data_IF_570366106230
#
_entry.id   IF_570366106230
#
_cell.length_a   1.000
_cell.length_b   1.000
_cell.length_c   1.000
_cell.angle_alpha   90.00
_cell.angle_beta   90.00
_cell.angle_gamma   90.00
#
_symmetry.space_group_name_H-M   'P 1'
#
loop_
_entity.id
_entity.type
_entity.pdbx_description
1 polymer ?
#
# COMPACT_ATOMS: atom_id res chain seq x y z
N UNK A 1 40.20 41.51 31.69
CA UNK A 1 38.21 41.33 31.52
C UNK A 1 38.40 40.84 30.10
N UNK A 2 38.06 39.47 29.84
CA UNK A 2 37.63 38.58 30.19
C UNK A 2 37.90 37.52 29.74
N UNK A 3 38.69 36.07 30.26
CA UNK A 3 38.30 35.29 29.39
C UNK A 3 37.45 33.81 30.25
N UNK A 4 37.23 32.43 29.27
CA UNK A 4 35.84 31.58 29.55
C UNK A 4 35.15 31.12 28.04
N UNK A 5 35.98 30.01 27.67
CA UNK A 5 35.74 28.50 28.27
C UNK A 5 34.30 28.13 27.93
N UNK A 6 33.84 27.04 27.09
CA UNK A 6 33.08 25.72 27.43
C UNK A 6 31.73 26.69 26.74
N UNK A 7 30.91 25.85 25.79
CA UNK A 7 30.60 24.31 25.65
C UNK A 7 30.84 23.85 24.34
N UNK A 8 31.20 22.43 23.88
CA UNK A 8 31.17 21.43 23.30
C UNK A 8 29.23 20.93 22.97
N UNK A 9 29.10 20.98 22.35
CA UNK A 9 27.58 20.55 22.13
C UNK A 9 27.90 18.77 21.59
N UNK A 10 27.86 17.81 22.35
CA UNK A 10 28.36 16.59 21.64
C UNK A 10 27.43 16.48 20.49
N UNK A 11 28.12 16.30 19.24
CA UNK A 11 27.45 15.88 17.86
C UNK A 11 27.31 14.48 18.26
N UNK A 12 26.02 13.89 17.88
CA UNK A 12 25.21 12.47 18.11
C UNK A 12 26.53 12.02 17.43
N UNK A 13 26.52 10.76 17.89
CA UNK A 13 27.25 9.97 17.68
C UNK A 13 26.97 8.68 16.33
N UNK A 14 25.43 9.16 16.33
CA UNK A 14 24.76 8.17 15.35
C UNK A 14 24.52 9.00 13.49
N UNK A 15 25.14 10.32 13.52
CA UNK A 15 25.19 11.05 12.19
C UNK A 15 26.45 10.95 11.37
N UNK A 16 27.30 9.78 11.81
CA UNK A 16 28.47 9.29 11.06
C UNK A 16 28.78 7.82 10.63
N UNK A 17 27.35 7.29 10.74
CA UNK A 17 27.58 5.92 10.10
C UNK A 17 27.70 5.87 8.14
N UNK A 18 29.19 5.97 7.95
CA UNK A 18 29.43 5.78 6.50
C UNK A 18 28.77 5.01 5.81
N UNK A 19 27.66 6.07 5.31
CA UNK A 19 26.73 5.85 3.75
C UNK A 19 27.53 5.99 2.66
N UNK A 20 29.37 6.53 3.32
CA UNK A 20 30.09 6.77 2.05
C UNK A 20 30.43 5.41 1.85
N UNK A 21 30.98 4.51 2.30
CA UNK A 21 31.61 3.35 2.76
C UNK A 21 31.07 2.39 1.71
N UNK A 22 29.58 2.52 1.61
CA UNK A 22 28.69 1.32 0.82
C UNK A 22 28.86 1.78 -0.39
N UNK A 23 28.61 3.21 -0.79
CA UNK A 23 28.61 4.02 -2.19
C UNK A 23 30.15 3.71 -2.83
N UNK A 24 31.31 3.80 -1.68
CA UNK A 24 32.64 3.32 -2.34
C UNK A 24 32.54 1.93 -3.43
N UNK A 25 32.30 1.06 -2.63
CA UNK A 25 32.53 -0.20 -2.88
C UNK A 25 32.04 -0.48 -4.49
N UNK A 26 31.31 0.43 -5.38
CA UNK A 26 30.68 0.36 -6.67
C UNK A 26 30.97 1.10 -8.03
N UNK A 27 31.89 2.22 -7.56
CA UNK A 27 32.08 2.98 -8.45
C UNK A 27 33.36 2.94 -9.24
N UNK A 28 34.02 1.70 -9.10
CA UNK A 28 35.37 1.90 -9.74
C UNK A 28 35.50 0.78 -10.63
N UNK A 29 34.38 -0.25 -10.25
CA UNK A 29 34.59 -1.58 -11.75
C UNK A 29 33.62 -0.95 -12.88
N UNK A 30 33.76 -0.05 -13.87
CA UNK A 30 32.26 -0.01 -15.10
C UNK A 30 32.74 -1.62 -15.49
N UNK A 31 31.23 -1.93 -16.12
CA UNK A 31 31.24 -3.22 -16.68
C UNK A 31 32.00 -3.98 -17.70
N UNK A 32 33.01 -2.77 -18.31
CA UNK A 32 34.05 -2.98 -19.64
C UNK A 32 35.03 -3.49 -18.36
N UNK A 33 35.39 -3.74 -17.64
CA UNK A 33 36.37 -4.07 -16.34
C UNK A 33 36.32 -5.69 -16.09
N UNK A 34 34.94 -6.37 -16.20
CA UNK A 34 34.57 -7.58 -16.25
C UNK A 34 35.11 -8.41 -17.32
N UNK A 35 35.51 -9.55 -17.08
CA UNK A 35 35.32 -10.83 -18.28
C UNK A 35 34.09 -11.11 -18.82
N UNK A 36 34.26 -11.39 -20.32
CA UNK A 36 33.17 -11.46 -20.85
C UNK A 36 31.66 -12.37 -20.71
N UNK A 37 32.72 -13.42 -19.42
CA UNK A 37 32.42 -14.83 -19.19
C UNK A 37 31.42 -14.13 -17.47
N UNK A 38 32.19 -13.07 -16.79
CA UNK A 38 31.44 -12.64 -16.10
C UNK A 38 30.45 -11.57 -15.95
N UNK A 39 30.25 -10.61 -17.45
CA UNK A 39 29.37 -9.92 -17.82
C UNK A 39 27.97 -10.56 -18.39
N UNK A 40 28.40 -11.83 -19.08
CA UNK A 40 27.30 -12.72 -19.10
C UNK A 40 26.81 -13.04 -18.28
N UNK A 41 27.67 -13.72 -17.02
CA UNK A 41 26.77 -14.28 -15.53
C UNK A 41 26.32 -13.17 -15.11
N UNK A 42 26.36 -11.88 -15.18
CA UNK A 42 25.58 -11.26 -14.32
C UNK A 42 23.91 -10.44 -15.43
N UNK A 43 23.95 -10.77 -16.47
CA UNK A 43 23.25 -10.40 -17.57
C UNK A 43 22.18 -11.30 -17.10
N UNK A 44 22.43 -12.72 -17.14
CA UNK A 44 21.89 -14.32 -16.96
C UNK A 44 21.03 -13.80 -15.41
N UNK A 45 22.24 -13.46 -14.20
CA UNK A 45 21.24 -13.53 -13.01
C UNK A 45 20.40 -12.02 -13.46
N UNK A 46 20.92 -11.52 -13.48
CA UNK A 46 19.40 -9.99 -13.78
C UNK A 46 18.37 -10.42 -14.79
N UNK A 47 18.20 -11.25 -15.77
CA UNK A 47 17.40 -11.57 -16.48
C UNK A 47 16.36 -12.54 -15.37
N UNK A 48 16.94 -13.31 -14.78
CA UNK A 48 16.24 -14.63 -13.70
C UNK A 48 15.73 -13.35 -12.86
N UNK A 49 16.35 -12.79 -12.65
CA UNK A 49 15.66 -12.04 -11.01
C UNK A 49 14.98 -10.96 -11.60
N UNK A 50 14.93 -10.45 -12.58
CA UNK A 50 13.52 -9.69 -12.95
C UNK A 50 12.15 -10.22 -12.99
N UNK A 51 12.66 -11.52 -13.65
CA UNK A 51 11.67 -12.08 -14.36
C UNK A 51 11.01 -13.20 -13.23
N UNK A 52 11.87 -13.28 -12.24
CA UNK A 52 11.45 -13.74 -10.57
C UNK A 52 10.66 -13.01 -10.19
N UNK A 53 10.68 -11.34 -10.02
CA UNK A 53 10.44 -10.33 -9.04
C UNK A 53 8.92 -10.27 -9.56
N UNK A 54 8.94 -9.85 -11.35
CA UNK A 54 7.93 -9.86 -12.01
C UNK A 54 7.07 -10.68 -11.81
N UNK A 55 6.98 -12.16 -12.05
CA UNK A 55 6.23 -13.30 -10.86
C UNK A 55 5.67 -13.03 -9.54
N UNK A 56 6.78 -12.63 -9.15
CA UNK A 56 6.24 -12.35 -7.46
C UNK A 56 5.37 -11.05 -7.06
N UNK A 57 5.71 -10.21 -8.15
CA UNK A 57 5.00 -8.82 -7.75
C UNK A 57 3.45 -9.13 -8.64
N UNK A 58 3.40 -9.79 -9.72
CA UNK A 58 2.04 -10.03 -10.47
C UNK A 58 0.91 -11.20 -9.64
N UNK A 59 1.90 -11.91 -8.99
CA UNK A 59 1.30 -13.29 -8.22
C UNK A 59 0.71 -12.19 -7.15
N UNK A 60 1.05 -11.40 -6.20
CA UNK A 60 0.90 -10.62 -5.30
C UNK A 60 0.11 -9.76 -5.29
N UNK A 61 0.00 -9.22 -6.39
CA UNK A 61 -1.50 -8.55 -7.36
C UNK A 61 -2.35 -9.37 -7.36
N UNK A 62 -2.28 -10.10 -7.82
CA UNK A 62 -3.69 -11.64 -8.19
C UNK A 62 -4.05 -11.39 -6.65
N UNK A 63 -2.99 -11.74 -5.54
CA UNK A 63 -3.56 -12.30 -3.89
C UNK A 63 -4.55 -10.85 -3.74
N UNK A 64 -3.74 -9.69 -4.05
CA UNK A 64 -4.17 -8.62 -3.26
C UNK A 64 -5.60 -8.33 -3.73
N UNK A 65 -6.02 -8.78 -4.72
CA UNK A 65 -7.26 -7.86 -5.83
C UNK A 65 -8.34 -9.36 -5.33
N UNK A 66 -7.79 -10.79 -5.29
CA UNK A 66 -8.57 -11.87 -4.98
C UNK A 66 -9.31 -11.54 -3.52
N UNK A 67 -8.33 -10.99 -2.80
CA UNK A 67 -8.62 -10.58 -1.39
C UNK A 67 -9.94 -9.60 -0.92
N UNK A 68 -9.42 -8.58 -2.08
CA UNK A 68 -10.31 -7.42 -2.06
C UNK A 68 -11.29 -7.73 -2.41
N UNK A 69 -11.78 -8.74 -3.55
CA UNK A 69 -12.91 -9.25 -4.02
C UNK A 69 -13.63 -10.19 -3.27
N UNK A 70 -13.11 -10.84 -2.70
CA UNK A 70 -13.82 -11.96 -1.46
C UNK A 70 -14.33 -10.95 -0.44
N UNK A 71 -13.30 -10.15 0.36
CA UNK A 71 -14.21 -9.34 1.25
C UNK A 71 -14.93 -8.62 0.96
N UNK A 72 -15.03 -8.13 -0.17
CA UNK A 72 -16.56 -7.30 -0.92
C UNK A 72 -17.59 -7.94 -1.06
N UNK A 73 -17.39 -9.47 -1.67
CA UNK A 73 -18.21 -10.35 -2.47
C UNK A 73 -19.04 -10.65 -0.42
N UNK A 74 -18.39 -11.04 0.29
CA UNK A 74 -18.85 -11.96 1.59
C UNK A 74 -19.54 -10.47 2.42
N UNK A 75 -18.95 -9.28 2.43
CA UNK A 75 -19.57 -8.22 2.67
C UNK A 75 -20.94 -7.95 2.01
N UNK A 76 -20.99 -7.40 0.95
CA UNK A 76 -22.31 -7.74 0.32
C UNK A 76 -23.11 -8.58 0.12
N UNK A 77 -22.91 -10.23 0.53
CA UNK A 77 -23.84 -11.22 0.73
C UNK A 77 -24.39 -11.10 1.53
N UNK A 78 -24.14 -10.48 2.80
CA UNK A 78 -24.51 -10.09 3.99
C UNK A 78 -25.27 -9.19 3.97
N UNK A 79 -24.79 -8.30 3.59
CA UNK A 79 -25.64 -6.55 3.27
C UNK A 79 -26.85 -7.16 2.59
N UNK A 80 -27.06 -7.80 1.82
CA UNK A 80 -28.17 -8.14 0.71
C UNK A 80 -29.33 -8.82 1.94
N UNK A 81 -29.16 -9.64 2.71
CA UNK A 81 -29.53 -10.41 3.38
C UNK A 81 -30.01 -9.71 4.61
N UNK A 82 -29.19 -8.61 5.01
CA UNK A 82 -29.48 -7.37 5.70
C UNK A 82 -31.01 -6.54 5.51
N UNK A 83 -30.47 -6.45 4.31
CA UNK A 83 -31.81 -5.81 3.43
C UNK A 83 -32.87 -6.37 3.33
N UNK A 84 -32.39 -7.76 2.84
CA UNK A 84 -33.92 -8.49 2.91
C UNK A 84 -34.73 -9.35 4.27
N UNK A 85 -34.60 -7.89 5.65
CA UNK A 85 -35.24 -8.42 6.95
C UNK A 85 -34.93 -9.23 7.57
N UNK A 86 -33.72 -10.16 7.30
CA UNK A 86 -34.00 -11.26 8.30
C UNK A 86 -32.82 -10.63 9.08
N UNK A 87 -32.87 -9.31 9.91
CA UNK A 87 -31.90 -8.79 11.11
C UNK A 87 -32.42 -9.03 12.18
N UNK A 88 -33.36 -9.89 12.77
CA UNK A 88 -33.63 -9.81 14.05
C UNK A 88 -33.11 -11.52 14.19
N UNK A 89 -32.86 -12.57 13.22
CA UNK A 89 -32.18 -13.88 13.93
C UNK A 89 -30.78 -13.66 14.45
N UNK A 90 -30.48 -14.19 15.59
CA UNK A 90 -29.22 -14.67 16.16
C UNK A 90 -28.33 -15.21 15.41
N UNK A 91 -28.52 -15.76 14.47
CA UNK A 91 -28.43 -16.76 12.86
C UNK A 91 -27.74 -15.49 12.20
N UNK A 92 -27.86 -14.14 11.99
CA UNK A 92 -27.16 -13.56 11.13
C UNK A 92 -25.94 -12.58 11.81
N UNK A 93 -25.70 -12.69 13.08
CA UNK A 93 -24.87 -12.10 13.92
C UNK A 93 -23.80 -13.22 14.05
N UNK A 94 -24.15 -14.39 14.15
CA UNK A 94 -22.83 -15.45 13.68
C UNK A 94 -22.28 -15.02 12.12
N UNK A 95 -23.18 -15.06 11.54
CA UNK A 95 -22.89 -14.96 9.70
C UNK A 95 -21.49 -13.61 9.41
N UNK A 96 -22.22 -12.89 10.31
CA UNK A 96 -21.52 -11.81 10.46
C UNK A 96 -20.20 -11.67 11.38
N UNK A 97 -20.08 -12.24 12.23
CA UNK A 97 -18.88 -13.26 13.07
C UNK A 97 -18.24 -13.85 11.94
N UNK A 98 -18.95 -14.59 11.44
CA UNK A 98 -17.92 -16.00 10.24
C UNK A 98 -16.79 -15.27 9.52
N UNK A 99 -17.55 -13.91 8.70
CA UNK A 99 -17.20 -12.85 8.05
C UNK A 99 -16.47 -11.98 8.38
N UNK A 100 -16.53 -11.63 9.75
CA UNK A 100 -15.13 -10.89 10.54
C UNK A 100 -13.42 -12.18 10.54
N UNK A 101 -14.00 -12.67 10.92
CA UNK A 101 -13.14 -14.04 11.17
C UNK A 101 -12.36 -14.94 9.65
N UNK A 102 -13.44 -14.38 8.51
CA UNK A 102 -12.59 -15.28 7.34
C UNK A 102 -12.12 -13.93 6.98
N UNK A 103 -12.26 -12.40 6.95
CA UNK A 103 -11.57 -11.23 6.55
C UNK A 103 -10.21 -11.34 7.12
N UNK A 104 -10.45 -11.83 8.89
CA UNK A 104 -8.95 -11.88 9.67
C UNK A 104 -8.22 -12.43 9.04
N UNK A 105 -8.32 -13.80 8.48
CA UNK A 105 -7.63 -14.83 8.01
C UNK A 105 -7.16 -14.32 6.37
N UNK A 106 -7.78 -13.49 5.47
CA UNK A 106 -7.19 -13.18 4.38
C UNK A 106 -5.96 -11.94 5.04
N UNK A 107 -5.96 -11.60 5.94
CA UNK A 107 -5.58 -10.16 6.62
C UNK A 107 -3.95 -10.63 6.70
N UNK A 108 -3.98 -11.93 7.52
CA UNK A 108 -2.65 -12.71 8.12
C UNK A 108 -1.98 -13.52 7.02
N UNK A 109 -2.64 -13.65 5.73
CA UNK A 109 -1.83 -13.88 4.68
C UNK A 109 -1.29 -13.25 3.65
N UNK A 110 -2.28 -12.24 3.43
CA UNK A 110 -2.00 -11.00 2.73
C UNK A 110 -1.87 -9.87 3.07
N UNK A 111 -1.59 -9.26 4.49
CA UNK A 111 -1.14 -8.08 5.33
C UNK A 111 0.40 -7.57 4.52
N UNK A 112 1.26 -8.34 3.98
CA UNK A 112 2.50 -7.50 3.75
C UNK A 112 2.24 -7.21 2.62
N UNK A 113 1.79 -8.53 1.42
CA UNK A 113 1.46 -8.27 0.35
C UNK A 113 0.71 -6.60 0.00
N UNK A 114 -0.51 -6.53 1.05
CA UNK A 114 -0.94 -5.28 0.45
C UNK A 114 -0.14 -4.12 0.84
N UNK A 115 0.73 -4.44 2.06
CA UNK A 115 1.71 -2.57 1.86
C UNK A 115 2.63 -2.90 1.10
N UNK A 116 3.30 -3.72 0.31
CA UNK A 116 4.27 -3.98 -0.53
C UNK A 116 3.22 -3.07 -1.77
N UNK A 117 2.05 -3.72 -2.25
CA UNK A 117 1.77 -3.19 -3.31
C UNK A 117 0.98 -1.56 -3.60
N UNK A 118 0.85 -1.37 -2.29
CA UNK A 118 0.06 -0.13 -2.19
C UNK A 118 1.85 1.22 -2.26
N UNK A 119 3.07 0.48 -2.13
CA UNK A 119 3.94 1.48 -1.84
C UNK A 119 4.77 1.13 -3.26
N UNK A 120 4.85 -0.25 -3.90
CA UNK A 120 4.62 -0.34 -5.23
C UNK A 120 3.70 0.81 -6.16
N UNK A 121 2.36 1.03 -5.83
CA UNK A 121 1.72 1.95 -6.60
C UNK A 121 2.00 3.25 -6.55
N UNK A 122 2.18 3.80 -5.68
CA UNK A 122 2.98 4.90 -4.95
C UNK A 122 4.27 5.66 -5.71
N UNK A 123 5.18 4.73 -5.93
CA UNK A 123 6.53 4.52 -6.74
C UNK A 123 6.46 4.87 -8.08
N UNK A 124 5.20 4.20 -8.71
CA UNK A 124 4.76 3.73 -10.19
C UNK A 124 3.93 5.25 -10.42
N UNK A 125 3.34 5.64 -9.79
CA UNK A 125 2.15 7.04 -9.82
C UNK A 125 3.60 8.44 -9.98
N UNK A 126 4.21 8.53 -8.54
CA UNK A 126 5.38 9.74 -8.64
C UNK A 126 6.43 9.21 -10.08
N UNK A 127 7.25 8.23 -10.14
CA UNK A 127 7.66 8.09 -10.80
C UNK A 127 7.33 8.05 -12.57
N UNK A 128 6.55 7.92 -12.83
CA UNK A 128 5.08 8.04 -13.91
C UNK A 128 5.12 9.11 -14.64
N UNK A 129 4.37 10.55 -13.11
CA UNK A 129 4.18 11.72 -13.70
C UNK A 129 5.45 12.67 -13.48
N UNK A 130 6.72 12.19 -12.99
CA UNK A 130 7.76 13.47 -12.78
C UNK A 130 8.78 12.60 -14.49
N UNK A 131 8.62 12.02 -15.17
CA UNK A 131 9.26 11.88 -16.26
C UNK A 131 8.74 12.63 -17.62
N UNK A 132 9.61 14.00 -17.83
CA UNK A 132 8.99 14.65 -18.79
C UNK A 132 9.27 13.99 -20.71
N UNK A 133 9.98 13.21 -20.73
CA UNK A 133 9.88 12.56 -22.01
C UNK A 133 10.16 11.03 -22.04
N UNK A 134 9.43 10.65 -22.55
CA UNK A 134 9.86 9.06 -22.89
C UNK A 134 8.62 8.69 -24.64
N UNK A 135 9.89 9.54 -24.99
CA UNK A 135 9.24 9.08 -26.62
C UNK A 135 10.19 7.27 -26.66
N UNK A 136 10.65 6.94 -26.63
CA UNK A 136 11.16 5.51 -26.22
C UNK A 136 10.35 4.45 -25.71
N UNK A 137 9.65 4.92 -24.83
CA UNK A 137 8.98 3.55 -23.99
C UNK A 137 7.91 3.58 -23.52
N UNK A 138 6.72 4.24 -24.88
CA UNK A 138 5.05 4.77 -24.18
C UNK A 138 4.26 3.44 -23.66
N UNK A 139 5.08 2.14 -24.65
CA UNK A 139 4.38 0.85 -24.18
C UNK A 139 4.77 0.44 -22.67
N UNK A 140 5.65 0.42 -22.26
CA UNK A 140 6.13 0.19 -20.95
C UNK A 140 5.64 1.19 -20.08
N UNK A 141 5.74 2.65 -19.94
CA UNK A 141 4.91 3.26 -19.35
C UNK A 141 3.72 2.69 -18.58
N UNK A 142 2.95 2.56 -20.39
CA UNK A 142 1.50 2.43 -20.38
C UNK A 142 0.64 1.11 -19.76
N UNK A 143 1.87 -0.03 -19.74
CA UNK A 143 1.62 -1.29 -19.04
C UNK A 143 1.95 -1.15 -17.51
N UNK A 144 2.86 -0.02 -16.75
CA UNK A 144 3.21 -0.16 -15.53
C UNK A 144 2.17 1.01 -15.15
N UNK A 145 1.38 1.70 -15.84
CA UNK A 145 0.44 2.69 -15.58
C UNK A 145 -1.30 1.23 -15.43
N UNK A 146 -1.23 1.15 -16.25
CA UNK A 146 -2.69 0.11 -16.23
C UNK A 146 -2.24 -0.79 -15.34
N UNK A 147 -1.31 -1.57 -14.85
CA UNK A 147 -0.91 -2.30 -13.68
C UNK A 147 -1.34 -1.32 -12.48
N UNK A 148 -0.56 -0.27 -12.38
CA UNK A 148 -0.62 0.33 -10.95
C UNK A 148 -2.25 0.83 -10.58
N UNK A 149 -3.17 1.06 -12.12
CA UNK A 149 -4.38 1.29 -12.01
C UNK A 149 -5.18 -0.04 -11.56
N UNK A 150 -4.81 -1.33 -12.20
CA UNK A 150 -4.92 -2.52 -11.30
C UNK A 150 -5.33 -2.49 -9.57
N UNK A 151 -4.22 -1.92 -8.95
CA UNK A 151 -3.65 -2.21 -8.17
C UNK A 151 -4.06 -1.31 -6.92
N UNK A 152 -4.68 0.09 -7.75
CA UNK A 152 -5.65 1.24 -6.90
C UNK A 152 -7.11 0.85 -6.88
N UNK A 153 -7.56 -0.08 -8.27
CA UNK A 153 -8.56 -0.80 -8.29
C UNK A 153 -9.27 -1.86 -7.46
N UNK A 154 -7.78 -2.50 -6.96
CA UNK A 154 -8.19 -3.51 -5.99
C UNK A 154 -8.51 -3.21 -4.84
N UNK A 155 -8.00 -2.10 -3.99
CA UNK A 155 -8.00 -1.27 -2.74
C UNK A 155 -9.16 -0.50 -3.05
N UNK A 156 -9.93 -0.07 -3.90
CA UNK A 156 -11.34 0.75 -4.17
C UNK A 156 -12.44 -0.48 -3.43
N UNK A 157 -11.96 -1.95 -4.44
CA UNK A 157 -12.78 -2.61 -4.31
C UNK A 157 -12.83 -3.11 -2.70
N UNK A 158 -11.90 -3.34 -1.96
CA UNK A 158 -11.76 -3.40 -0.29
C UNK A 158 -12.25 -2.52 0.42
N UNK A 159 -12.24 -1.10 -0.02
CA UNK A 159 -12.92 -0.01 0.91
C UNK A 159 -13.73 0.31 0.78
N UNK A 160 -14.88 -0.26 -0.32
CA UNK A 160 -15.99 -0.76 -0.48
C UNK A 160 -16.68 -1.74 -0.15
N UNK A 161 -15.85 -2.50 0.44
CA UNK A 161 -16.04 -3.88 1.22
C UNK A 161 -16.28 -3.52 3.06
N UNK A 162 -14.96 -2.75 3.20
CA UNK A 162 -15.05 -2.33 4.65
C UNK A 162 -15.80 -1.14 4.74
N UNK A 163 -16.37 -0.13 4.11
CA UNK A 163 -18.06 0.65 3.62
C UNK A 163 -18.91 -0.17 4.61
N UNK A 164 -19.20 -1.40 3.69
CA UNK A 164 -20.51 -2.07 4.07
C UNK A 164 -20.42 -2.89 5.46
N UNK A 165 -19.25 -3.73 5.58
CA UNK A 165 -19.17 -4.06 6.96
C UNK A 165 -19.15 -3.01 7.94
N UNK A 166 -19.10 -1.88 7.87
CA UNK A 166 -18.73 -0.72 9.20
C UNK A 166 -20.68 -0.13 9.19
N UNK A 167 -21.17 -0.30 8.22
CA UNK A 167 -22.63 -0.13 7.97
C UNK A 167 -23.16 -1.35 8.59
N UNK A 168 -22.94 -2.13 8.42
CA UNK A 168 -24.14 -3.63 9.29
C UNK A 168 -24.14 -3.79 10.43
N UNK A 169 -22.31 -3.32 11.21
CA UNK A 169 -22.23 -3.36 12.28
C UNK A 169 -22.96 -2.44 13.32
N UNK A 170 -22.68 -1.18 12.63
CA UNK A 170 -23.80 0.05 13.03
C UNK A 170 -25.31 -0.16 13.03
N UNK A 171 -26.17 -0.57 11.89
CA UNK A 171 -26.80 -1.30 11.69
C UNK A 171 -27.57 -2.35 12.76
N UNK A 172 -26.67 -3.35 12.88
CA UNK A 172 -26.43 -4.39 14.51
C UNK A 172 -26.86 -3.60 15.54
N UNK A 173 -26.00 -2.89 15.91
CA UNK A 173 -25.94 -2.27 17.75
C UNK A 173 -26.73 -1.60 17.67
N UNK A 174 -27.12 -0.53 16.17
CA UNK A 174 -28.38 0.50 16.74
C UNK A 174 -29.99 -0.63 16.94
N UNK A 175 -29.89 -1.70 16.31
CA UNK A 175 -31.34 -2.54 16.61
C UNK A 175 -30.92 -3.06 17.79
N UNK A 176 -29.78 -3.68 18.29
CA UNK A 176 -29.38 -4.10 19.83
C UNK A 176 -30.04 -3.19 20.67
N UNK A 177 -29.63 -1.76 20.40
CA UNK A 177 -29.71 -0.99 21.86
C UNK A 177 -31.66 -0.54 21.84
N UNK A 178 -32.24 -1.17 20.63
CA UNK A 178 -33.85 -1.12 20.80
C UNK A 178 -34.38 -1.85 22.17
N UNK A 179 -33.28 -2.98 21.99
CA UNK A 179 -34.22 -4.22 22.59
C UNK A 179 -33.49 -4.70 23.80
N UNK A 180 -32.57 -3.97 23.88
CA UNK A 180 -31.31 -4.22 25.42
C UNK A 180 -30.57 -4.82 25.35
N UNK A 181 -29.56 -5.23 24.17
CA UNK A 181 -29.29 -6.77 23.86
C UNK A 181 -27.76 -5.92 23.53
N UNK A 182 -27.07 -5.53 25.09
CA UNK A 182 -25.86 -5.21 25.24
C UNK A 182 -24.56 -6.54 24.92
N UNK A 183 -25.04 -7.25 25.14
CA UNK A 183 -24.46 -8.77 24.92
C UNK A 183 -24.27 -8.62 23.49
N UNK A 184 -25.22 -8.77 22.48
CA UNK A 184 -24.58 -8.30 21.23
C UNK A 184 -23.09 -7.20 20.82
N UNK A 185 -23.38 -6.01 21.07
CA UNK A 185 -22.76 -5.37 20.94
C UNK A 185 -21.01 -5.63 21.28
N UNK A 186 -21.26 -5.79 22.86
CA UNK A 186 -20.19 -6.61 23.69
C UNK A 186 -19.61 -7.72 22.47
N UNK A 187 -20.29 -8.46 22.05
CA UNK A 187 -19.72 -9.65 20.95
C UNK A 187 -19.24 -9.15 19.88
N UNK A 188 -19.71 -8.69 19.20
CA UNK A 188 -19.22 -7.70 17.96
C UNK A 188 -18.09 -6.79 18.28
N UNK A 189 -17.76 -6.47 18.85
CA UNK A 189 -16.16 -5.15 19.20
C UNK A 189 -15.66 -6.41 20.03
N UNK A 190 -15.89 -7.22 20.68
CA UNK A 190 -14.92 -8.28 21.13
C UNK A 190 -14.66 -9.47 20.19
N UNK A 191 -15.42 -9.61 19.02
CA UNK A 191 -15.35 -10.85 18.44
C UNK A 191 -13.68 -11.00 17.38
N UNK A 192 -13.04 -11.93 17.20
CA UNK A 192 -11.87 -12.09 16.59
C UNK A 192 -11.76 -11.97 15.45
N UNK A 193 -11.33 -11.17 14.24
CA UNK A 193 -11.24 -10.71 13.03
C UNK A 193 -11.61 -8.93 12.45
N UNK A 194 -11.47 -8.58 11.19
CA UNK A 194 -11.54 -7.73 10.76
C UNK A 194 -12.39 -7.25 9.93
N UNK A 195 -12.76 -5.83 9.93
CA UNK A 195 -13.61 -5.11 9.30
C UNK A 195 -12.96 -4.77 7.77
N UNK A 196 -11.91 -5.00 7.42
CA UNK A 196 -11.20 -4.06 6.46
C UNK A 196 -10.09 -4.87 6.12
N UNK A 197 -9.57 -5.16 4.89
CA UNK A 197 -8.10 -5.32 4.12
C UNK A 197 -7.21 -4.35 5.14
N UNK A 198 -6.11 -5.06 5.65
CA UNK A 198 -5.21 -4.37 6.46
C UNK A 198 -3.52 -4.44 5.34
N UNK A 199 -3.20 -3.38 5.41
CA UNK A 199 -1.38 -3.10 4.91
C UNK A 199 -0.52 -3.61 6.34
N UNK A 200 -0.57 -4.81 6.71
CA UNK A 200 0.54 -4.89 7.65
C UNK A 200 -0.28 -4.27 8.93
N UNK A 201 0.30 -3.95 10.05
CA UNK A 201 0.38 -2.92 11.00
C UNK A 201 0.18 -1.53 10.85
N UNK A 202 0.52 -0.90 9.18
CA UNK A 202 0.95 0.29 9.27
C UNK A 202 -0.43 1.37 8.90
N UNK A 203 -1.48 0.17 8.17
CA UNK A 203 -3.19 1.08 8.04
C UNK A 203 -4.10 -0.01 7.37
N UNK A 204 -4.87 0.71 7.44
CA UNK A 204 -6.45 0.34 6.71
C UNK A 204 -6.56 0.39 5.56
N UNK A 205 -6.93 -0.31 4.85
CA UNK A 205 -7.33 0.13 3.63
C UNK A 205 -8.82 0.54 3.54
N UNK A 206 -9.41 1.69 3.38
CA UNK A 206 -10.61 2.82 3.74
C UNK A 206 -10.68 3.73 2.86
N UNK A 207 -11.78 4.02 2.53
CA UNK A 207 -11.75 5.31 1.38
C UNK A 207 -11.30 6.09 2.22
N UNK A 208 -11.37 7.46 3.39
CA UNK A 208 -10.41 7.76 3.70
C UNK A 208 -8.91 7.83 3.78
N UNK A 209 -8.56 6.51 3.99
CA UNK A 209 -7.52 6.61 3.91
C UNK A 209 -6.49 6.33 2.05
N UNK A 210 -7.26 5.93 1.11
CA UNK A 210 -7.45 5.93 -0.10
C UNK A 210 -7.15 7.67 -0.47
N UNK A 211 -8.47 7.78 -0.24
CA UNK A 211 -8.42 9.59 -0.39
C UNK A 211 -7.20 10.39 0.01
N UNK A 212 -6.79 10.15 1.03
CA UNK A 212 -5.46 10.89 1.96
C UNK A 212 -4.09 10.76 0.75
N UNK A 213 -3.80 9.27 0.44
CA UNK A 213 -2.96 8.86 -0.28
C UNK A 213 -3.10 9.81 -1.43
N UNK A 214 -4.01 9.03 -2.53
CA UNK A 214 -4.64 10.09 -3.51
C UNK A 214 -4.13 11.90 -3.12
N UNK A 215 -4.68 12.14 -2.20
CA UNK A 215 -4.11 13.64 -2.28
C UNK A 215 -2.79 14.31 -1.81
N UNK A 216 -2.34 13.35 -1.18
CA UNK A 216 -0.42 13.32 -0.88
C UNK A 216 0.15 12.89 -1.95
N UNK A 217 -0.23 12.13 -3.00
CA UNK A 217 0.27 11.70 -4.77
C UNK A 217 -0.17 13.36 -5.28
N UNK A 218 -1.03 13.51 -5.44
CA UNK A 218 -1.49 14.83 -6.56
C UNK A 218 -0.30 15.81 -5.67
N UNK A 219 -0.71 16.54 -4.57
CA UNK A 219 0.40 17.28 -4.25
C UNK A 219 1.96 17.19 -4.25
N UNK A 220 2.07 15.97 -4.01
CA UNK A 220 3.67 15.67 -4.33
C UNK A 220 4.10 15.86 -6.08
N UNK A 221 3.32 14.94 -7.33
CA UNK A 221 3.16 15.35 -8.52
C UNK A 221 2.84 16.83 -8.76
N UNK A 222 2.22 17.81 -8.23
CA UNK A 222 2.17 19.15 -8.53
C UNK A 222 3.46 20.23 -8.21
N UNK A 223 4.06 19.30 -7.00
CA UNK A 223 5.19 19.88 -6.84
C UNK A 223 6.18 19.84 -7.37
N UNK A 224 6.54 18.46 -7.60
CA UNK A 224 7.26 17.99 -9.11
C UNK A 224 7.24 18.87 -10.60
N UNK A 225 6.26 19.31 -11.11
CA UNK A 225 6.15 20.17 -12.01
C UNK A 225 6.32 21.05 -11.73
N UNK A 226 6.43 22.50 -10.71
CA UNK A 226 6.86 23.11 -10.60
C UNK A 226 8.11 23.52 -11.07
N UNK A 227 8.88 22.41 -9.97
CA UNK A 227 10.41 22.18 -10.39
C UNK A 227 10.76 22.17 -11.95
N UNK A 228 10.43 21.26 -12.48
CA UNK A 228 10.14 20.74 -13.85
C UNK A 228 10.08 22.52 -15.01
N UNK A 229 8.76 22.72 -14.29
CA UNK A 229 8.69 24.21 -15.14
C UNK A 229 9.53 25.54 -14.79
N UNK A 230 10.36 25.58 -13.55
CA UNK A 230 11.27 26.32 -13.49
C UNK A 230 12.60 26.53 -14.74
N UNK A 231 13.03 27.25 -14.98
CA UNK A 231 13.95 27.12 -16.31
C UNK A 231 15.07 27.20 -15.89
N UNK A 232 16.49 26.00 -16.09
CA UNK A 232 17.41 26.06 -15.59
C UNK A 232 18.51 27.17 -15.83
N UNK A 233 18.45 27.49 -14.96
CA UNK A 233 19.23 28.95 -14.63
C UNK A 233 20.58 28.98 -15.57
N UNK A 234 20.16 29.96 -16.92
CA UNK A 234 21.28 30.09 -17.49
C UNK A 234 22.20 30.59 -16.66
N UNK A 235 22.78 30.62 -16.10
CA UNK A 235 25.08 30.93 -15.89
C UNK A 235 24.73 31.80 -16.83
N UNK A 236 24.72 33.41 -16.85
CA UNK A 236 25.32 34.08 -17.57
C UNK A 236 26.26 34.23 -17.38
N UNK A 237 27.04 34.15 -18.34
CA UNK A 237 28.84 34.44 -18.86
C UNK A 237 28.75 35.74 -19.10
#
# INVERSE_FOLDING_TARGET
MTKGVLESLPVNPFERADYAGLMNFTSHTTISDLSNFEQGLIFLINIIVMKYLGFIGGFGCSLVLLGSLCIYSETSRIWRQFENNERKSPEFVEDYLEVKAKIGTINSLCSILVFSQLLEALIYLVCILGQPRIAAGKVCAAVNLFYSLINIGSFVIAASGHKRAILLEKGLVRESGKCGYAEIESRIRNSAGDNCLLGWSCFSVTYSFLGAVASVGITYALVLLQFMSTPPNQKTQ
#
